data_IF_456596649186
#
_entry.id   IF_456596649186
#
_cell.length_a   1.000
_cell.length_b   1.000
_cell.length_c   1.000
_cell.angle_alpha   90.00
_cell.angle_beta   90.00
_cell.angle_gamma   90.00
#
_symmetry.space_group_name_H-M   'P 1'
#
loop_
_entity.id
_entity.type
_entity.pdbx_description
1 polymer ?
#
# COMPACT_ATOMS: atom_id res chain seq x y z
N UNK A 1 -0.35 35.60 -22.23
CA UNK A 1 -1.19 36.11 -21.07
C UNK A 1 -0.98 35.36 -19.95
N UNK A 2 0.23 37.00 -19.56
CA UNK A 2 0.56 37.59 -17.86
C UNK A 2 -0.58 37.50 -16.89
N UNK A 3 -1.25 36.69 -16.04
CA UNK A 3 -1.40 37.76 -15.05
C UNK A 3 -1.10 37.48 -13.45
N UNK A 4 -0.72 38.04 -12.82
CA UNK A 4 0.07 38.35 -11.82
C UNK A 4 -0.71 38.50 -10.32
N UNK A 5 -1.05 37.43 -8.80
CA UNK A 5 -1.53 37.72 -7.84
C UNK A 5 -2.21 36.89 -7.48
N UNK A 6 -2.25 36.39 -6.50
CA UNK A 6 -1.57 36.66 -5.23
C UNK A 6 -1.74 36.15 -3.89
N UNK A 7 -1.04 36.73 -2.57
CA UNK A 7 -1.14 35.45 -1.29
C UNK A 7 -1.89 36.17 -0.31
N UNK A 8 -2.88 35.54 0.34
CA UNK A 8 -3.41 35.96 1.45
C UNK A 8 -3.32 35.02 2.16
N UNK A 9 -2.80 35.38 3.41
CA UNK A 9 -2.53 34.92 4.67
C UNK A 9 -3.87 35.31 5.76
N UNK A 10 -4.47 34.43 6.74
CA UNK A 10 -4.83 34.83 8.04
C UNK A 10 -5.16 33.56 8.36
N UNK A 11 -5.03 32.93 10.04
CA UNK A 11 -4.99 33.16 10.82
C UNK A 11 -5.75 32.12 12.16
N UNK A 12 -4.73 31.99 13.04
CA UNK A 12 -5.25 31.45 14.37
C UNK A 12 -6.42 32.12 15.09
N UNK A 13 -7.29 30.87 15.57
CA UNK A 13 -8.30 31.01 16.49
C UNK A 13 -8.18 30.00 17.15
N UNK A 14 -7.74 29.92 18.66
CA UNK A 14 -7.71 28.90 19.87
C UNK A 14 -8.54 29.27 20.69
N UNK A 15 -9.27 28.36 20.61
CA UNK A 15 -10.38 28.31 22.25
C UNK A 15 -9.97 27.49 23.06
N UNK A 16 -9.59 27.57 24.37
CA UNK A 16 -9.61 26.68 25.24
C UNK A 16 -10.81 26.63 25.85
N UNK A 17 -11.55 25.72 26.50
CA UNK A 17 -12.60 25.60 27.56
C UNK A 17 -12.26 24.69 28.70
N UNK A 18 -11.94 25.41 29.42
CA UNK A 18 -11.76 24.76 31.04
C UNK A 18 -13.08 24.46 31.57
N UNK A 19 -13.29 23.71 32.16
CA UNK A 19 -14.49 23.22 32.85
C UNK A 19 -14.19 22.94 34.50
N UNK A 20 -14.61 23.70 34.97
CA UNK A 20 -14.29 23.46 36.30
C UNK A 20 -15.66 22.79 37.13
N UNK A 21 -15.30 21.78 37.77
CA UNK A 21 -16.39 20.73 38.82
C UNK A 21 -16.29 21.27 40.03
N UNK A 22 -17.07 22.29 40.58
CA UNK A 22 -16.90 22.35 42.00
C UNK A 22 -18.23 21.38 42.71
N UNK A 23 -17.53 21.42 43.59
CA UNK A 23 -18.17 20.08 44.98
C UNK A 23 -19.65 20.61 44.95
N UNK A 24 -20.05 19.58 45.15
CA UNK A 24 -21.45 19.81 45.94
C UNK A 24 -20.96 18.74 47.48
N UNK A 25 -21.23 19.29 48.02
CA UNK A 25 -21.73 19.06 50.02
C UNK A 25 -22.64 17.96 49.85
N UNK A 26 -22.26 16.55 50.24
CA UNK A 26 -23.64 15.90 51.23
C UNK A 26 -23.05 15.59 52.53
N UNK A 27 -24.76 16.02 53.01
CA UNK A 27 -24.63 16.44 54.53
C UNK A 27 -24.86 14.72 55.12
N UNK A 28 -23.91 14.59 56.29
CA UNK A 28 -23.46 13.47 56.68
C UNK A 28 -24.68 12.65 57.79
N UNK A 29 -24.70 11.31 57.23
CA UNK A 29 -25.45 10.05 58.15
C UNK A 29 -23.86 9.42 59.00
N UNK A 30 -23.97 9.00 60.26
CA UNK A 30 -23.42 8.15 60.89
C UNK A 30 -23.16 6.98 60.32
N UNK A 31 -21.56 6.95 60.17
CA UNK A 31 -21.02 5.57 59.46
C UNK A 31 -21.29 3.87 60.41
N UNK A 32 -21.73 3.15 59.72
CA UNK A 32 -21.30 1.85 60.53
C UNK A 32 -19.98 1.33 60.68
N UNK A 33 -19.59 0.67 61.96
CA UNK A 33 -18.07 0.33 62.12
C UNK A 33 -17.14 -0.42 60.87
N UNK A 34 -16.05 0.21 61.11
CA UNK A 34 -15.58 0.24 59.56
C UNK A 34 -15.41 -1.58 59.90
N UNK A 35 -15.31 -2.41 58.36
CA UNK A 35 -15.00 -3.65 58.35
C UNK A 35 -14.05 -3.01 57.91
N UNK A 36 -12.58 -4.35 58.48
CA UNK A 36 -11.40 -4.17 58.10
C UNK A 36 -11.39 -4.27 56.31
N UNK A 37 -10.84 -3.49 55.76
CA UNK A 37 -10.74 -3.46 53.96
C UNK A 37 -9.18 -4.38 54.27
N UNK A 38 -10.19 -5.46 53.87
CA UNK A 38 -8.78 -6.80 53.43
C UNK A 38 -7.75 -5.58 52.01
N UNK A 39 -6.79 -5.32 52.78
CA UNK A 39 -5.81 -4.83 51.66
C UNK A 39 -6.06 -5.50 50.00
N UNK A 40 -5.86 -4.64 49.17
CA UNK A 40 -6.05 -5.73 48.31
C UNK A 40 -4.69 -6.50 47.67
N UNK A 41 -4.36 -8.10 48.18
CA UNK A 41 -3.33 -8.36 47.69
C UNK A 41 -3.20 -8.35 46.52
N UNK A 42 -1.39 -7.51 46.22
CA UNK A 42 -1.25 -6.72 44.97
C UNK A 42 -1.16 -7.92 43.97
N UNK A 43 -1.86 -7.85 42.84
CA UNK A 43 -1.81 -9.09 41.84
C UNK A 43 -0.35 -8.89 41.26
N UNK A 44 0.27 -10.14 41.11
CA UNK A 44 1.24 -10.42 40.41
C UNK A 44 1.25 -9.76 39.29
N UNK A 45 2.28 -9.29 38.87
CA UNK A 45 2.81 -8.55 37.47
C UNK A 45 2.89 -9.89 36.41
N UNK A 46 2.13 -9.64 35.51
CA UNK A 46 1.78 -11.39 34.05
C UNK A 46 3.21 -11.31 34.09
N UNK A 47 3.93 -12.64 33.56
CA UNK A 47 4.98 -12.86 33.19
C UNK A 47 4.94 -11.95 31.55
N UNK A 48 6.42 -12.31 31.23
CA UNK A 48 6.42 -11.55 29.61
C UNK A 48 5.63 -12.21 28.06
N UNK A 49 5.64 -13.57 28.58
CA UNK A 49 4.93 -14.11 27.80
C UNK A 49 3.24 -14.22 28.10
N UNK A 50 2.91 -13.44 28.91
CA UNK A 50 1.31 -13.46 29.06
C UNK A 50 1.07 -11.64 28.47
N UNK A 51 2.32 -11.10 29.31
CA UNK A 51 2.08 -9.72 28.96
C UNK A 51 2.07 -9.30 26.91
N UNK A 52 2.95 -10.06 26.49
CA UNK A 52 3.13 -10.26 24.56
C UNK A 52 1.54 -10.67 23.98
N UNK A 53 1.04 -11.84 25.08
CA UNK A 53 -0.12 -12.32 24.47
C UNK A 53 -1.08 -11.57 24.27
N UNK A 54 -1.32 -10.48 25.85
CA UNK A 54 -2.57 -9.26 26.11
C UNK A 54 -1.86 -8.37 24.98
N UNK A 55 -0.59 -8.17 25.04
CA UNK A 55 -0.32 -6.80 23.93
C UNK A 55 -0.81 -7.55 22.53
N UNK A 56 -1.19 -8.42 22.19
CA UNK A 56 -1.07 -8.48 20.70
C UNK A 56 -2.70 -9.18 20.54
N UNK A 57 -3.49 -9.64 21.74
CA UNK A 57 -4.53 -9.41 21.93
C UNK A 57 -5.20 -7.78 21.75
N UNK A 58 -4.49 -7.17 22.27
CA UNK A 58 -5.45 -5.49 22.65
C UNK A 58 -4.71 -5.31 20.68
N UNK A 59 -3.64 -5.38 20.18
CA UNK A 59 -3.37 -4.89 18.60
C UNK A 59 -4.30 -5.65 17.98
N UNK A 60 -4.80 -6.49 17.88
CA UNK A 60 -6.14 -7.79 17.04
C UNK A 60 -7.53 -6.88 17.13
N UNK A 61 -7.63 -6.25 18.20
CA UNK A 61 -8.81 -5.60 18.75
C UNK A 61 -8.83 -3.90 18.02
N UNK A 62 -7.88 -3.46 17.98
CA UNK A 62 -7.71 -2.01 17.74
C UNK A 62 -8.85 -1.85 16.47
N UNK A 63 -9.29 -0.99 15.80
CA UNK A 63 -10.14 -0.19 14.81
C UNK A 63 -9.49 0.09 13.51
N UNK A 64 -8.43 0.43 13.70
CA UNK A 64 -7.76 0.64 13.23
C UNK A 64 -5.67 1.00 14.11
N UNK A 65 -4.79 1.40 12.69
CA UNK A 65 -3.40 1.48 13.26
C UNK A 65 -3.18 2.68 12.42
N UNK A 66 -2.34 3.89 13.27
CA UNK A 66 -1.92 4.30 12.64
C UNK A 66 0.32 3.93 12.89
N UNK A 67 1.20 3.64 11.56
CA UNK A 67 1.74 3.22 11.20
C UNK A 67 3.10 4.50 10.78
N UNK A 68 3.63 5.16 11.24
CA UNK A 68 5.15 6.17 11.15
C UNK A 68 6.84 5.41 11.64
N UNK A 69 7.14 5.94 10.13
CA UNK A 69 8.43 5.62 10.51
C UNK A 69 9.20 4.85 9.12
N UNK A 70 9.81 4.07 8.87
CA UNK A 70 10.96 3.56 7.53
C UNK A 70 11.01 1.94 7.79
N UNK A 71 10.64 2.18 6.64
CA UNK A 71 10.57 0.09 5.83
C UNK A 71 11.62 0.31 4.81
N UNK A 72 12.55 -0.68 4.85
CA UNK A 72 13.54 -0.63 3.62
C UNK A 72 13.98 0.62 3.09
N UNK A 73 14.32 1.40 3.94
CA UNK A 73 14.87 3.03 3.82
C UNK A 73 13.57 3.84 3.48
N UNK A 74 12.31 3.66 2.85
CA UNK A 74 11.59 4.41 2.26
C UNK A 74 10.47 5.13 4.12
N UNK A 75 10.63 6.59 4.35
CA UNK A 75 9.55 6.79 5.24
C UNK A 75 7.73 6.58 4.98
N UNK A 76 7.39 5.85 6.31
CA UNK A 76 6.35 5.12 6.09
C UNK A 76 5.40 6.59 6.91
N UNK A 77 4.43 7.02 6.50
CA UNK A 77 3.20 7.40 7.51
C UNK A 77 1.53 7.40 6.89
N UNK A 78 1.25 6.36 7.48
CA UNK A 78 0.02 5.33 7.38
C UNK A 78 -1.28 4.97 8.17
N UNK A 79 -2.10 5.22 7.60
CA UNK A 79 -3.38 4.47 8.81
C UNK A 79 -3.96 3.28 7.93
N UNK A 80 -4.31 2.31 8.59
CA UNK A 80 -4.93 0.77 8.53
C UNK A 80 -6.18 0.68 9.42
N UNK A 81 -7.20 0.12 8.44
CA UNK A 81 -8.43 0.03 9.42
C UNK A 81 -8.46 -1.60 9.61
N UNK A 82 -8.86 -2.45 10.52
CA UNK A 82 -8.79 -3.46 10.57
C UNK A 82 -9.01 -4.75 10.13
N UNK A 83 -9.94 -4.48 8.85
CA UNK A 83 -9.93 -5.25 7.23
C UNK A 83 -9.11 -4.59 6.35
N UNK A 84 -8.06 -4.09 6.67
CA UNK A 84 -7.35 -3.41 5.52
C UNK A 84 -6.76 -2.73 5.04
N UNK A 85 -8.32 -1.87 4.50
CA UNK A 85 -8.03 -0.39 4.08
C UNK A 85 -7.40 0.94 4.54
N UNK A 86 -6.34 0.93 3.90
CA UNK A 86 -5.36 1.89 4.73
C UNK A 86 -5.17 3.33 3.59
N UNK A 87 -4.99 4.22 3.70
CA UNK A 87 -3.81 5.84 3.11
C UNK A 87 -3.06 6.14 3.90
N UNK A 88 -2.30 6.54 3.28
CA UNK A 88 -0.87 7.79 3.86
C UNK A 88 -0.30 8.21 2.78
N UNK A 89 1.29 7.89 3.02
CA UNK A 89 2.25 8.39 2.48
C UNK A 89 3.32 7.98 2.61
N UNK A 90 4.00 7.63 0.99
CA UNK A 90 5.29 7.15 1.05
C UNK A 90 6.74 7.92 1.34
N UNK A 91 7.97 8.58 1.27
CA UNK A 91 8.68 9.28 1.07
C UNK A 91 9.76 8.69 0.96
N UNK A 92 10.41 8.38 -0.58
CA UNK A 92 12.03 8.00 -0.57
C UNK A 92 13.23 9.17 -1.17
N UNK A 93 13.87 9.79 -0.64
CA UNK A 93 14.67 10.59 -0.57
C UNK A 93 13.43 12.17 -0.50
N UNK A 94 13.29 12.74 -1.82
CA UNK A 94 12.97 13.46 -2.02
C UNK A 94 11.30 13.24 -2.89
N UNK A 95 11.31 12.27 -2.91
CA UNK A 95 10.28 11.86 -3.47
C UNK A 95 8.68 11.26 -2.97
N UNK A 96 7.51 12.02 -2.93
CA UNK A 96 6.29 11.74 -1.93
C UNK A 96 5.14 11.18 -2.54
N UNK A 97 4.83 10.30 -2.31
CA UNK A 97 3.61 9.16 -2.64
C UNK A 97 2.94 9.17 -2.01
N UNK A 98 1.45 9.39 -2.16
CA UNK A 98 0.67 8.66 -1.40
C UNK A 98 -0.14 7.81 -2.01
N UNK A 99 -0.79 6.91 -0.99
CA UNK A 99 -1.32 5.21 -1.19
C UNK A 99 -2.26 5.09 -0.52
N UNK A 100 -2.59 4.44 -1.18
CA UNK A 100 -4.15 4.08 -0.75
C UNK A 100 -4.88 2.39 -1.47
N UNK A 101 -5.18 1.78 -0.27
CA UNK A 101 -5.06 0.49 -0.40
C UNK A 101 -6.67 -0.01 -0.03
N UNK A 102 -6.89 -0.55 -0.67
CA UNK A 102 -8.78 -1.15 -0.30
C UNK A 102 -9.18 -2.32 -0.87
N UNK A 103 -9.46 -3.12 -0.55
CA UNK A 103 -10.14 -4.60 -1.04
C UNK A 103 -8.74 -5.55 -1.97
N UNK A 104 -7.47 -5.73 -1.00
CA UNK A 104 -6.48 -6.13 -1.82
C UNK A 104 -5.53 -5.28 -2.74
N UNK A 105 -6.76 -4.56 -3.24
CA UNK A 105 -5.98 -3.47 -4.22
C UNK A 105 -5.04 -2.13 -3.78
N UNK A 106 -3.87 -2.01 -4.37
CA UNK A 106 -3.07 -1.07 -4.00
C UNK A 106 -3.38 -0.26 -5.36
N UNK A 107 -3.00 1.34 -4.75
CA UNK A 107 -3.16 2.55 -5.78
C UNK A 107 -2.22 3.55 -5.05
N UNK A 108 -1.00 4.29 -6.23
CA UNK A 108 -0.55 4.80 -6.30
C UNK A 108 -0.55 6.23 -6.77
N UNK A 109 -0.30 7.46 -6.07
CA UNK A 109 -0.33 8.77 -6.51
C UNK A 109 0.94 9.31 -6.29
N UNK A 110 1.81 9.50 -7.38
CA UNK A 110 3.05 9.92 -7.61
C UNK A 110 2.97 11.72 -8.20
N UNK A 111 4.02 12.33 -8.30
CA UNK A 111 4.08 13.30 -9.33
C UNK A 111 4.97 12.41 -10.95
N UNK A 112 5.15 13.61 -11.42
CA UNK A 112 5.81 13.19 -12.50
C UNK A 112 7.19 12.60 -12.43
N UNK A 113 8.09 13.17 -11.61
CA UNK A 113 9.51 12.77 -11.45
C UNK A 113 9.20 11.47 -11.09
N UNK A 114 8.46 10.78 -9.76
CA UNK A 114 8.15 9.78 -9.80
C UNK A 114 7.97 8.56 -11.18
N UNK A 115 6.87 8.94 -11.55
CA UNK A 115 6.57 7.80 -12.65
C UNK A 115 7.71 8.16 -14.25
N UNK A 116 8.31 9.09 -13.95
CA UNK A 116 9.44 9.11 -15.14
C UNK A 116 10.71 8.32 -14.97
N UNK A 117 11.04 7.86 -13.39
CA UNK A 117 11.88 6.99 -12.39
C UNK A 117 11.25 5.49 -13.35
N UNK A 118 10.17 5.45 -12.63
CA UNK A 118 9.44 4.13 -13.39
C UNK A 118 9.35 4.05 -14.86
N UNK A 119 10.04 4.60 -15.35
CA UNK A 119 10.43 4.55 -16.75
C UNK A 119 9.26 5.07 -17.96
N UNK A 120 8.02 5.73 -17.70
CA UNK A 120 6.90 6.48 -18.20
C UNK A 120 7.15 7.79 -19.18
N UNK A 121 6.90 7.31 -19.99
CA UNK A 121 7.44 8.84 -21.30
C UNK A 121 6.73 10.14 -20.51
N UNK A 122 7.60 11.18 -20.86
CA UNK A 122 6.97 12.56 -20.30
C UNK A 122 5.41 13.05 -20.50
N UNK A 123 5.08 11.82 -21.38
CA UNK A 123 3.23 12.50 -21.66
C UNK A 123 2.60 11.30 -20.44
N UNK A 124 2.94 9.82 -20.88
CA UNK A 124 2.21 9.26 -19.57
C UNK A 124 2.79 9.73 -18.14
N UNK A 125 3.69 9.83 -17.98
CA UNK A 125 3.93 10.77 -16.28
C UNK A 125 3.45 11.80 -15.81
N UNK A 126 2.73 12.91 -17.22
CA UNK A 126 2.20 13.81 -17.04
C UNK A 126 0.44 13.57 -16.90
N UNK A 127 0.56 12.55 -16.96
CA UNK A 127 -1.49 12.25 -17.17
C UNK A 127 -1.04 11.22 -15.94
N UNK A 128 -0.11 10.06 -15.82
CA UNK A 128 -0.13 9.45 -14.49
C UNK A 128 -0.02 10.69 -12.78
N UNK A 129 0.99 11.67 -13.14
CA UNK A 129 0.92 12.18 -11.83
C UNK A 129 -0.51 13.11 -11.43
N UNK A 130 -1.68 12.83 -12.18
CA UNK A 130 -2.69 13.62 -11.98
C UNK A 130 -3.60 12.61 -11.25
N UNK A 131 -3.36 11.84 -11.47
CA UNK A 131 -4.62 10.27 -11.34
C UNK A 131 -3.57 9.17 -10.14
N UNK A 132 -4.85 8.26 -9.50
CA UNK A 132 -4.81 6.99 -8.73
C UNK A 132 -4.07 6.19 -10.18
N UNK A 133 -2.94 5.26 -9.53
CA UNK A 133 -2.69 4.27 -10.54
C UNK A 133 -2.51 2.68 -9.59
N UNK A 134 -3.85 2.13 -10.13
CA UNK A 134 -3.19 0.83 -9.36
C UNK A 134 -2.11 -0.02 -10.11
N UNK A 135 -1.59 -0.16 -8.73
CA UNK A 135 -0.08 -0.77 -8.94
C UNK A 135 -0.24 -2.56 -8.14
N UNK A 136 0.41 -3.34 -8.50
CA UNK A 136 0.93 -4.84 -8.39
C UNK A 136 0.66 -4.64 -6.47
N UNK A 137 0.87 -5.59 -5.57
CA UNK A 137 0.82 -5.52 -4.42
C UNK A 137 2.11 -5.49 -3.97
N UNK A 138 2.95 -6.59 -5.14
CA UNK A 138 4.64 -6.81 -4.64
C UNK A 138 5.58 -5.51 -4.78
N UNK A 139 5.03 -4.56 -5.15
CA UNK A 139 5.79 -3.62 -5.46
C UNK A 139 5.78 -2.45 -4.43
N UNK A 140 4.99 -2.77 -3.52
CA UNK A 140 5.36 -1.93 -2.18
C UNK A 140 6.50 -2.84 -1.42
N UNK A 141 7.04 -2.53 -0.40
CA UNK A 141 8.16 -3.23 0.34
C UNK A 141 7.06 -4.51 1.41
N UNK A 142 7.52 -5.57 0.92
CA UNK A 142 6.73 -6.70 1.74
C UNK A 142 5.41 -6.87 1.00
N UNK A 143 4.42 -7.89 1.64
CA UNK A 143 3.30 -7.77 0.90
C UNK A 143 1.96 -6.84 0.85
N UNK A 144 2.07 -5.37 0.94
CA UNK A 144 2.14 -4.01 0.99
C UNK A 144 0.77 -4.06 2.25
N UNK A 145 0.05 -3.47 2.41
CA UNK A 145 -1.04 -3.00 3.32
C UNK A 145 -1.66 -4.36 4.07
N UNK A 146 -1.87 -5.44 3.38
CA UNK A 146 -2.34 -6.74 4.40
C UNK A 146 -1.50 -7.12 5.18
N UNK A 147 -0.66 -7.02 5.18
CA UNK A 147 0.29 -7.82 6.28
C UNK A 147 0.37 -6.29 7.51
N UNK A 148 -0.10 -5.15 7.33
CA UNK A 148 -0.48 -3.55 8.08
C UNK A 148 -1.57 -3.76 8.82
N UNK A 149 -2.57 -4.87 8.59
CA UNK A 149 -3.50 -4.78 9.34
C UNK A 149 -3.24 -5.05 10.68
N UNK A 150 -3.83 -4.30 11.94
CA UNK A 150 -3.49 -5.06 13.05
C UNK A 150 -4.01 -6.20 13.88
N UNK A 151 -4.79 -6.91 12.82
CA UNK A 151 -4.86 -8.38 13.39
C UNK A 151 -3.61 -8.97 12.88
N UNK A 152 -2.87 -8.75 11.22
CA UNK A 152 -1.86 -9.44 10.74
C UNK A 152 -0.41 -9.09 11.89
N UNK A 153 -0.53 -7.50 11.86
CA UNK A 153 0.74 -7.37 12.86
C UNK A 153 0.21 -8.32 14.29
N UNK A 154 -0.48 -8.56 15.08
CA UNK A 154 -1.21 -9.10 16.06
C UNK A 154 -0.21 -10.85 15.87
N UNK A 155 -0.81 -10.99 14.76
CA UNK A 155 -0.10 -12.16 14.13
C UNK A 155 1.22 -12.69 14.41
N UNK A 156 2.26 -11.29 13.76
CA UNK A 156 3.73 -11.65 13.83
C UNK A 156 4.05 -11.61 15.49
N UNK A 157 3.57 -10.69 16.27
CA UNK A 157 3.92 -10.35 17.15
C UNK A 157 2.88 -12.05 18.06
N UNK A 158 2.89 -12.67 17.74
CA UNK A 158 2.72 -14.07 18.67
C UNK A 158 3.71 -15.11 18.01
N UNK A 159 3.42 -15.23 16.44
CA UNK A 159 4.40 -15.86 15.78
C UNK A 159 5.71 -15.87 15.91
N UNK A 160 6.12 -14.59 16.07
CA UNK A 160 7.88 -14.26 16.02
C UNK A 160 7.78 -14.71 17.23
N UNK A 161 7.86 -14.98 18.28
CA UNK A 161 8.06 -15.55 19.65
C UNK A 161 7.23 -15.50 20.71
N UNK A 162 6.65 -17.29 20.49
CA UNK A 162 5.73 -17.89 21.47
C UNK A 162 6.86 -17.66 22.86
N UNK A 163 8.08 -17.72 22.78
CA UNK A 163 9.09 -17.24 23.74
C UNK A 163 10.31 -16.38 23.24
N UNK A 164 10.61 -15.37 24.02
CA UNK A 164 11.35 -14.36 23.34
C UNK A 164 12.50 -15.00 23.48
N UNK A 165 13.54 -13.83 22.70
CA UNK A 165 15.13 -14.48 22.50
C UNK A 165 16.25 -14.32 23.77
N UNK A 166 15.37 -14.09 24.25
CA UNK A 166 16.17 -13.62 25.56
C UNK A 166 15.44 -12.86 26.75
N UNK A 167 15.90 -12.35 27.31
CA UNK A 167 15.37 -11.51 28.40
C UNK A 167 15.24 -9.86 27.94
N UNK A 168 13.98 -9.20 28.73
CA UNK A 168 13.51 -7.88 28.17
C UNK A 168 14.88 -7.05 28.31
N UNK A 169 14.78 -6.04 27.15
CA UNK A 169 15.76 -5.01 27.43
C UNK A 169 15.68 -3.77 28.21
N UNK A 170 16.20 -2.79 28.86
CA UNK A 170 16.16 -1.73 29.88
C UNK A 170 15.00 -0.94 28.82
N UNK A 171 14.10 -0.25 29.86
CA UNK A 171 13.48 0.85 29.43
C UNK A 171 14.14 2.02 28.07
N UNK A 172 13.04 2.08 27.40
CA UNK A 172 13.15 3.22 26.85
C UNK A 172 11.37 3.85 26.25
N UNK A 173 12.02 5.71 26.55
CA UNK A 173 10.84 6.65 25.77
C UNK A 173 10.69 6.06 24.05
N UNK A 174 9.74 5.49 23.55
CA UNK A 174 8.89 5.69 21.96
C UNK A 174 7.71 6.50 22.21
N UNK A 175 7.84 8.19 21.63
CA UNK A 175 7.19 8.89 21.47
C UNK A 175 6.87 9.33 23.11
N UNK A 176 7.51 9.57 23.83
CA UNK A 176 6.71 9.62 25.36
C UNK A 176 5.80 8.97 25.55
N UNK A 177 6.25 7.64 25.55
CA UNK A 177 5.51 6.04 26.01
C UNK A 177 7.17 5.20 26.74
N UNK A 178 6.95 4.73 27.73
CA UNK A 178 7.94 4.59 28.76
C UNK A 178 7.97 2.80 28.06
N UNK A 179 8.91 2.02 27.33
CA UNK A 179 8.47 0.72 26.69
C UNK A 179 9.84 -0.07 26.56
N UNK A 180 9.93 -1.10 26.97
CA UNK A 180 10.75 -2.20 27.29
C UNK A 180 11.08 -2.82 25.71
N UNK A 181 12.27 -3.23 25.08
CA UNK A 181 12.34 -4.09 23.59
C UNK A 181 12.22 -5.47 24.17
N UNK A 182 11.57 -6.46 23.30
CA UNK A 182 11.77 -8.02 23.74
C UNK A 182 11.75 -8.03 22.08
N UNK A 183 12.92 -8.46 22.06
CA UNK A 183 13.56 -9.51 20.73
C UNK A 183 13.13 -11.09 21.00
N UNK A 184 12.26 -11.44 19.42
CA UNK A 184 11.86 -12.05 18.59
C UNK A 184 12.57 -12.29 17.66
N UNK A 185 12.31 -13.65 17.18
CA UNK A 185 13.37 -13.98 15.78
C UNK A 185 12.78 -13.39 14.46
N UNK A 186 11.88 -12.54 14.30
CA UNK A 186 12.11 -11.63 13.00
C UNK A 186 11.97 -9.88 13.20
N UNK A 187 12.19 -10.08 14.93
CA UNK A 187 12.59 -8.13 15.09
C UNK A 187 12.54 -7.70 16.61
N UNK A 188 12.22 -6.38 16.87
CA UNK A 188 12.17 -5.91 18.22
C UNK A 188 10.74 -5.76 18.39
N UNK A 189 10.44 -5.89 19.40
CA UNK A 189 8.74 -5.48 20.38
C UNK A 189 8.77 -4.20 20.80
N UNK A 190 8.52 -3.57 21.23
CA UNK A 190 8.55 -2.31 22.36
C UNK A 190 7.08 -2.29 22.99
N UNK A 191 7.16 -3.29 24.23
CA UNK A 191 6.10 -3.58 24.98
C UNK A 191 5.98 -2.11 26.30
N UNK A 192 4.80 -1.59 26.41
CA UNK A 192 4.68 -0.55 27.09
C UNK A 192 5.11 -1.13 28.95
N UNK A 193 5.58 -0.39 29.61
CA UNK A 193 6.37 -1.22 30.90
C UNK A 193 5.20 -0.98 32.23
N UNK A 194 3.96 -0.32 31.78
CA UNK A 194 3.15 -0.94 32.90
C UNK A 194 1.54 -1.03 32.15
N UNK A 195 0.65 -2.02 32.61
CA UNK A 195 -0.24 -2.05 31.76
C UNK A 195 -1.68 -0.81 31.52
N UNK A 196 -2.25 -0.97 30.41
CA UNK A 196 -2.33 -1.90 29.60
C UNK A 196 -1.13 -2.17 28.65
N UNK A 197 -0.89 -3.86 28.48
CA UNK A 197 0.12 -3.90 27.95
C UNK A 197 0.05 -3.78 26.45
N UNK A 198 0.86 -2.75 25.78
CA UNK A 198 0.18 -2.44 24.48
C UNK A 198 1.98 -2.33 23.62
N UNK A 199 1.83 -2.56 22.29
CA UNK A 199 2.76 -2.71 21.22
C UNK A 199 2.85 -1.34 20.78
N UNK A 200 3.86 -0.56 21.06
CA UNK A 200 3.36 0.59 20.48
C UNK A 200 4.96 0.89 19.43
N UNK A 201 6.35 -0.01 18.80
CA UNK A 201 7.38 -0.03 17.92
C UNK A 201 7.45 -1.46 17.87
N UNK A 202 7.39 -2.00 16.82
CA UNK A 202 8.07 -2.92 16.11
C UNK A 202 9.86 -2.45 15.26
N UNK A 203 10.70 -3.22 15.49
CA UNK A 203 11.81 -2.78 14.19
C UNK A 203 11.64 -4.64 13.58
N UNK A 204 12.20 -4.42 12.49
CA UNK A 204 12.04 -5.76 11.57
C UNK A 204 13.81 -5.76 11.26
N UNK A 205 14.40 -7.02 11.64
CA UNK A 205 15.49 -7.61 11.19
C UNK A 205 15.74 -7.90 9.79
N UNK A 206 16.85 -7.37 9.17
CA UNK A 206 17.33 -8.07 7.57
C UNK A 206 17.39 -9.75 7.82
N UNK A 207 16.59 -10.54 7.09
CA UNK A 207 17.12 -11.89 7.22
C UNK A 207 18.56 -11.99 6.08
N UNK A 208 19.18 -12.59 7.45
CA UNK A 208 20.48 -12.61 7.40
C UNK A 208 21.05 -13.82 6.02
N UNK A 209 19.81 -14.45 5.49
CA UNK A 209 19.64 -15.55 4.70
C UNK A 209 19.47 -15.07 3.29
N UNK A 210 18.87 -14.33 3.43
CA UNK A 210 18.41 -13.21 1.84
C UNK A 210 19.35 -12.38 1.01
N UNK A 211 21.17 -12.73 1.94
CA UNK A 211 21.96 -11.99 1.18
C UNK A 211 22.40 -13.03 -0.37
N UNK A 212 21.81 -13.06 -1.65
CA UNK A 212 22.37 -13.42 -2.91
C UNK A 212 22.65 -14.66 -3.19
N UNK A 213 21.30 -15.73 -3.18
CA UNK A 213 21.70 -16.58 -4.50
C UNK A 213 21.17 -15.52 -5.68
N UNK A 214 22.19 -14.70 -6.04
CA UNK A 214 22.28 -14.02 -7.35
C UNK A 214 22.21 -15.33 -8.48
N UNK A 215 21.03 -15.92 -9.07
CA UNK A 215 20.72 -16.77 -10.12
C UNK A 215 20.59 -15.84 -11.34
N UNK A 216 22.14 -15.51 -11.62
CA UNK A 216 22.20 -14.67 -12.97
C UNK A 216 21.43 -16.09 -14.31
N UNK A 217 21.29 -15.44 -15.14
CA UNK A 217 20.69 -16.16 -16.79
C UNK A 217 22.03 -16.99 -17.01
N UNK A 218 22.90 -17.50 -16.46
CA UNK A 218 23.93 -17.95 -17.26
C UNK A 218 23.38 -19.45 -18.05
N UNK A 219 23.36 -19.43 -19.14
CA UNK A 219 22.77 -20.61 -19.91
C UNK A 219 23.98 -21.57 -19.69
N UNK A 220 23.82 -22.69 -20.13
CA UNK A 220 24.06 -24.24 -20.53
C UNK A 220 22.79 -25.08 -20.64
N UNK A 221 22.44 -25.50 -21.92
CA UNK A 221 23.10 -26.30 -23.25
C UNK A 221 23.73 -27.44 -22.52
N UNK A 222 22.69 -28.55 -22.52
CA UNK A 222 22.90 -30.01 -22.84
C UNK A 222 23.77 -30.56 -22.07
N UNK A 223 23.18 -31.68 -21.64
CA UNK A 223 24.40 -32.74 -21.72
C UNK A 223 23.34 -34.19 -21.40
N UNK A 224 23.35 -35.01 -22.44
CA UNK A 224 22.98 -36.50 -22.81
C UNK A 224 23.45 -37.50 -21.28
N UNK A 225 22.72 -38.25 -21.37
CA UNK A 225 23.31 -39.62 -20.69
C UNK A 225 24.42 -40.50 -20.95
N UNK A 226 25.21 -40.26 -19.72
CA UNK A 226 26.29 -41.05 -19.21
C UNK A 226 26.42 -42.23 -18.03
N UNK A 227 26.31 -43.16 -17.79
CA UNK A 227 26.24 -44.28 -16.80
C UNK A 227 27.57 -44.72 -16.21
N UNK A 228 27.20 -45.05 -14.65
CA UNK A 228 27.99 -46.16 -13.56
C UNK A 228 29.82 -45.23 -13.27
N UNK A 229 30.07 -45.15 -12.72
CA UNK A 229 31.73 -45.30 -12.18
C UNK A 229 31.77 -45.12 -10.54
N UNK A 230 32.60 -46.14 -9.69
CA UNK A 230 32.23 -45.92 -8.57
C UNK A 230 32.97 -45.07 -7.61
N UNK A 231 32.42 -44.48 -6.68
CA UNK A 231 32.96 -44.03 -5.63
C UNK A 231 34.38 -44.27 -4.57
N UNK A 232 35.42 -43.23 -4.45
CA UNK A 232 36.69 -43.44 -3.78
C UNK A 232 36.01 -43.24 -2.24
N UNK A 233 36.30 -44.61 -1.31
CA UNK A 233 36.42 -44.16 0.12
C UNK A 233 37.18 -43.21 0.45
N UNK A 234 36.71 -42.18 0.89
CA UNK A 234 37.99 -41.34 2.06
C UNK A 234 38.23 -41.70 3.40
N UNK A 235 38.98 -42.19 4.03
CA UNK A 235 39.14 -42.31 5.54
C UNK A 235 39.07 -41.04 5.93
N UNK A 236 38.93 -40.33 6.89
CA UNK A 236 39.02 -39.26 7.45
C UNK A 236 39.83 -39.49 8.21
N UNK A 237 40.59 -38.95 8.65
CA UNK A 237 41.49 -39.11 10.37
C UNK A 237 40.76 -37.85 11.51
N UNK A 238 41.01 -38.66 12.69
CA UNK A 238 40.75 -37.77 13.55
C UNK A 238 41.76 -36.27 13.73
N UNK A 239 41.59 -35.03 13.81
CA UNK A 239 42.06 -34.59 14.85
C UNK A 239 42.09 -34.10 16.26
N UNK A 240 43.03 -33.92 16.86
CA UNK A 240 42.53 -33.73 18.52
C UNK A 240 42.06 -32.23 18.66
N UNK A 241 41.01 -31.93 19.57
CA UNK A 241 40.73 -30.39 20.17
C UNK A 241 40.80 -29.20 19.79
N UNK A 242 39.22 -29.35 19.04
CA UNK A 242 39.52 -27.39 18.96
C UNK A 242 39.04 -26.90 19.85
N UNK A 243 40.17 -25.60 19.20
CA UNK A 243 40.32 -24.81 20.87
C UNK A 243 38.57 -24.01 20.49
N UNK A 244 37.80 -23.91 21.39
CA UNK A 244 36.94 -23.09 21.60
C UNK A 244 36.82 -21.83 21.14
N UNK A 245 36.29 -20.99 20.06
CA UNK A 245 36.77 -19.90 20.08
C UNK A 245 35.45 -18.73 21.37
N UNK A 246 36.31 -17.88 21.84
CA UNK A 246 35.63 -17.17 22.87
C UNK A 246 34.49 -16.69 21.89
N UNK A 247 33.11 -16.74 22.40
CA UNK A 247 31.81 -16.16 21.76
C UNK A 247 32.21 -15.13 21.32
N UNK A 248 32.22 -15.17 19.75
CA UNK A 248 32.55 -13.28 19.04
C UNK A 248 30.91 -12.90 19.64
N UNK A 249 31.22 -11.99 19.69
CA UNK A 249 29.83 -11.06 20.20
C UNK A 249 29.00 -10.96 18.96
N UNK A 250 27.75 -11.62 18.82
CA UNK A 250 27.44 -11.65 17.04
C UNK A 250 27.24 -10.16 17.26
N UNK A 251 27.10 -9.80 16.01
CA UNK A 251 27.32 -7.97 15.26
C UNK A 251 25.13 -8.28 15.98
N UNK A 252 24.54 -6.90 16.14
CA UNK A 252 23.32 -7.14 16.21
C UNK A 252 22.99 -7.34 15.08
N UNK A 253 22.09 -7.94 14.26
CA UNK A 253 21.20 -8.31 13.44
C UNK A 253 21.11 -6.57 12.72
N UNK A 254 21.34 -6.37 11.00
CA UNK A 254 20.77 -5.07 10.55
C UNK A 254 19.29 -4.69 10.76
N UNK A 255 18.82 -3.53 11.16
CA UNK A 255 17.78 -3.22 11.05
C UNK A 255 16.80 -2.96 9.96
N UNK A 256 16.41 -3.56 8.87
CA UNK A 256 15.62 -3.54 8.03
C UNK A 256 14.83 -2.09 7.72
N UNK A 257 13.66 -2.28 9.39
CA UNK A 257 12.49 -1.03 9.38
C UNK A 257 12.13 -1.03 10.98
N UNK A 258 11.50 0.19 11.07
CA UNK A 258 11.49 0.71 12.27
C UNK A 258 9.92 1.21 12.03
N UNK A 259 9.44 0.86 12.72
CA UNK A 259 7.66 1.43 12.54
C UNK A 259 7.20 1.57 13.93
N UNK A 260 6.52 2.79 13.84
CA UNK A 260 5.65 3.38 15.39
C UNK A 260 4.18 3.21 15.69
N UNK A 261 3.52 2.45 16.25
CA UNK A 261 2.49 1.91 16.21
C UNK A 261 1.76 3.23 17.27
N UNK A 262 0.57 3.43 16.59
CA UNK A 262 -0.79 4.43 17.55
C UNK A 262 -1.97 3.59 17.35
N UNK A 263 -2.83 3.34 18.13
CA UNK A 263 -4.18 2.70 17.83
C UNK A 263 -4.99 3.46 17.58
N UNK A 264 -6.03 3.67 16.77
CA UNK A 264 -7.14 4.00 16.54
C UNK A 264 -8.21 4.33 17.43
N UNK A 265 -8.55 5.38 18.37
CA UNK A 265 -9.78 4.84 18.90
C UNK A 265 -11.06 4.84 17.91
N UNK A 266 -12.01 4.12 18.16
CA UNK A 266 -13.26 4.10 17.36
C UNK A 266 -14.03 5.30 16.57
N UNK A 267 -14.18 6.30 17.36
CA UNK A 267 -14.22 7.51 16.30
C UNK A 267 -13.52 7.74 15.38
N UNK A 268 -11.91 7.62 15.84
CA UNK A 268 -10.94 8.24 15.23
C UNK A 268 -10.93 7.07 13.63
N UNK A 269 -11.18 5.75 14.10
CA UNK A 269 -11.01 5.04 13.10
C UNK A 269 -12.23 5.49 12.08
N UNK A 270 -13.64 5.51 12.39
CA UNK A 270 -15.05 6.37 11.87
C UNK A 270 -14.73 7.49 10.66
N UNK A 271 -13.76 8.04 11.35
CA UNK A 271 -13.83 9.63 11.40
C UNK A 271 -12.70 9.42 9.60
N UNK A 272 -11.92 8.36 9.83
CA UNK A 272 -10.52 7.96 9.04
C UNK A 272 -11.10 7.41 7.78
N UNK A 273 -12.07 6.49 8.37
CA UNK A 273 -12.88 5.65 6.94
C UNK A 273 -13.94 6.82 6.36
N UNK A 274 -14.65 7.39 6.71
CA UNK A 274 -15.25 8.60 6.16
C UNK A 274 -14.41 9.65 5.12
N UNK A 275 -13.37 10.01 5.55
CA UNK A 275 -12.17 10.23 5.11
C UNK A 275 -11.22 9.21 3.70
N UNK A 276 -11.75 8.36 3.63
CA UNK A 276 -11.56 7.37 2.64
C UNK A 276 -12.23 7.30 1.56
N UNK A 277 -13.77 7.68 1.31
CA UNK A 277 -14.60 7.88 0.59
C UNK A 277 -14.35 9.10 -0.38
N UNK A 278 -13.95 10.28 -0.31
CA UNK A 278 -13.18 10.70 -1.25
C UNK A 278 -12.17 10.19 -2.41
N UNK A 279 -11.30 9.62 -1.60
CA UNK A 279 -10.32 9.09 -2.35
C UNK A 279 -10.78 8.03 -3.11
N UNK A 280 -11.63 6.96 -2.49
CA UNK A 280 -12.10 5.91 -2.96
C UNK A 280 -12.75 6.20 -4.74
N UNK A 281 -13.68 7.31 -4.44
CA UNK A 281 -14.51 8.11 -5.44
C UNK A 281 -13.29 8.47 -6.56
N UNK A 282 -12.22 9.06 -6.10
CA UNK A 282 -11.25 9.38 -6.88
C UNK A 282 -10.42 8.24 -7.79
N UNK A 283 -10.85 6.93 -7.37
CA UNK A 283 -10.59 5.83 -8.30
C UNK A 283 -11.37 5.41 -9.37
N UNK A 284 -12.41 6.69 -9.71
CA UNK A 284 -13.18 6.64 -10.83
C UNK A 284 -12.55 6.82 -12.47
N UNK A 285 -11.53 7.79 -11.68
CA UNK A 285 -10.49 7.91 -13.03
C UNK A 285 -9.20 7.74 -12.81
N UNK A 286 -8.83 6.35 -12.34
CA UNK A 286 -7.72 5.47 -11.81
C UNK A 286 -7.32 4.82 -13.00
N UNK A 287 -6.08 4.41 -13.49
CA UNK A 287 -5.26 3.76 -14.30
C UNK A 287 -4.67 2.66 -13.69
N UNK A 288 -4.66 1.78 -14.50
CA UNK A 288 -4.42 0.23 -14.20
C UNK A 288 -3.09 0.02 -15.17
N UNK A 289 -2.10 0.24 -14.44
CA UNK A 289 -0.64 0.34 -14.74
C UNK A 289 0.02 -1.18 -14.79
N UNK A 290 -1.06 -1.81 -14.72
CA UNK A 290 -0.49 -3.22 -14.93
C UNK A 290 -0.97 -3.86 -16.51
N UNK A 291 -1.64 -2.93 -17.40
CA UNK A 291 -2.15 -3.43 -18.45
C UNK A 291 -1.52 -2.06 -19.66
N UNK A 292 -0.82 -2.72 -20.63
CA UNK A 292 -0.47 -2.11 -21.82
C UNK A 292 -1.67 -1.57 -22.95
N UNK A 293 -1.72 -1.10 -23.75
CA UNK A 293 -3.02 -0.92 -24.78
C UNK A 293 -2.33 -0.53 -25.94
N UNK A 294 -2.60 -1.30 -27.09
CA UNK A 294 -1.94 -1.09 -28.65
C UNK A 294 -2.99 -1.57 -29.57
N UNK A 295 -3.09 -0.44 -30.06
CA UNK A 295 -4.52 -0.38 -31.71
C UNK A 295 -3.84 -1.08 -32.47
N UNK A 296 -4.51 -2.69 -32.92
CA UNK A 296 -3.80 -3.48 -33.62
C UNK A 296 -4.34 -3.48 -34.83
N UNK A 297 -3.66 -3.66 -36.15
CA UNK A 297 -3.58 -3.56 -37.53
C UNK A 297 -4.05 -2.33 -37.89
N UNK A 298 -4.72 -0.93 -38.94
CA UNK A 298 -5.18 -0.30 -39.26
C UNK A 298 -6.56 0.23 -38.81
N UNK A 299 -6.46 1.12 -38.37
CA UNK A 299 -8.15 1.62 -37.97
C UNK A 299 -8.87 2.33 -38.90
N UNK A 300 -9.92 2.14 -39.07
CA UNK A 300 -10.68 3.00 -40.35
C UNK A 300 -11.83 3.48 -39.80
N UNK A 301 -12.37 4.68 -41.19
CA UNK A 301 -12.37 5.76 -41.10
C UNK A 301 -13.43 5.41 -42.05
N UNK A 302 -14.66 4.85 -41.43
CA UNK A 302 -16.13 5.08 -42.18
C UNK A 302 -17.48 4.34 -41.55
N UNK A 303 -18.78 5.19 -41.79
CA UNK A 303 -18.62 6.14 -42.93
C UNK A 303 -18.01 7.72 -42.61
N UNK A 304 -17.45 8.36 -44.30
CA UNK A 304 -17.29 9.40 -43.70
C UNK A 304 -18.10 10.43 -44.88
N UNK A 305 -18.55 11.31 -44.80
CA UNK A 305 -19.40 12.35 -45.65
C UNK A 305 -18.76 14.24 -45.06
N UNK A 306 -19.47 14.90 -46.04
CA UNK A 306 -19.43 16.49 -45.82
C UNK A 306 -19.40 16.67 -44.14
N UNK A 307 -20.58 16.03 -43.49
CA UNK A 307 -21.11 16.29 -42.41
C UNK A 307 -20.32 15.39 -41.21
N UNK A 308 -19.48 14.34 -41.01
CA UNK A 308 -19.19 13.71 -39.92
C UNK A 308 -18.34 12.57 -40.53
N UNK A 309 -17.69 11.50 -39.81
CA UNK A 309 -17.06 10.22 -40.08
C UNK A 309 -16.91 9.83 -38.73
N UNK A 310 -16.74 8.17 -39.40
CA UNK A 310 -16.71 7.81 -37.82
C UNK A 310 -15.44 6.68 -37.92
N UNK A 311 -14.67 6.64 -36.67
CA UNK A 311 -13.71 5.71 -36.74
C UNK A 311 -13.76 4.54 -35.78
N UNK A 312 -13.23 3.60 -36.62
CA UNK A 312 -13.27 2.26 -36.22
C UNK A 312 -11.95 1.24 -35.97
N UNK A 313 -11.77 1.06 -34.50
CA UNK A 313 -10.57 0.37 -33.84
C UNK A 313 -10.70 -0.68 -33.53
N UNK A 314 -9.46 -1.44 -33.37
CA UNK A 314 -8.89 -2.71 -32.61
C UNK A 314 -7.90 -2.33 -31.50
N UNK A 315 -8.10 -2.69 -30.21
CA UNK A 315 -7.43 -2.46 -29.30
C UNK A 315 -7.21 -3.84 -28.11
N UNK A 316 -5.80 -4.17 -28.19
CA UNK A 316 -5.30 -5.24 -27.93
C UNK A 316 -5.09 -4.71 -26.51
N UNK A 317 -4.96 -5.20 -25.29
CA UNK A 317 -4.45 -5.65 -23.92
C UNK A 317 -2.96 -6.23 -23.73
N UNK A 318 -2.48 -6.09 -23.12
CA UNK A 318 -1.09 -6.97 -22.67
C UNK A 318 -1.31 -6.44 -21.19
N UNK A 319 -0.91 -7.27 -20.27
CA UNK A 319 -0.55 -7.29 -18.98
C UNK A 319 0.47 -6.89 -18.74
N UNK A 320 1.15 -5.96 -17.73
CA UNK A 320 2.84 -5.82 -17.66
C UNK A 320 3.21 -5.86 -16.51
N UNK A 321 3.99 -6.16 -16.31
CA UNK A 321 4.58 -7.27 -15.14
C UNK A 321 3.99 -8.40 -14.63
N UNK A 322 5.26 -9.21 -14.35
CA UNK A 322 5.10 -10.37 -13.82
C UNK A 322 4.42 -10.73 -12.45
N UNK A 323 3.45 -10.39 -12.05
CA UNK A 323 2.44 -10.43 -10.86
C UNK A 323 1.89 -11.72 -11.45
N UNK A 324 2.19 -12.84 -10.78
CA UNK A 324 1.65 -14.01 -11.18
C UNK A 324 0.12 -14.25 -10.40
N UNK A 325 -0.30 -13.32 -9.64
CA UNK A 325 -1.80 -12.65 -9.53
C UNK A 325 -2.75 -12.37 -10.40
N UNK A 326 -1.69 -11.58 -11.29
CA UNK A 326 -2.47 -11.26 -12.49
C UNK A 326 -3.77 -11.34 -13.29
N UNK A 327 -5.12 -11.62 -13.07
CA UNK A 327 -5.65 -12.30 -13.54
C UNK A 327 -6.69 -11.31 -15.14
N UNK A 328 -5.22 -11.99 -15.76
CA UNK A 328 -5.60 -11.65 -17.52
C UNK A 328 -6.47 -12.15 -18.34
N UNK A 329 -7.07 -12.66 -17.78
CA UNK A 329 -8.64 -12.60 -17.59
C UNK A 329 -9.89 -12.15 -17.54
N UNK A 330 -9.49 -11.05 -16.62
CA UNK A 330 -10.41 -10.70 -15.97
C UNK A 330 -10.76 -9.28 -17.07
N UNK A 331 -11.87 -9.23 -16.91
CA UNK A 331 -13.09 -8.20 -17.67
C UNK A 331 -13.19 -6.22 -17.11
N UNK A 332 -11.64 -5.68 -17.97
CA UNK A 332 -11.48 -4.42 -17.58
C UNK A 332 -11.92 -3.36 -18.66
N UNK A 333 -12.28 -1.83 -17.50
CA UNK A 333 -12.66 -1.27 -18.27
C UNK A 333 -11.80 -0.26 -19.16
N UNK A 334 -11.84 0.17 -20.35
CA UNK A 334 -10.85 1.05 -21.31
C UNK A 334 -11.57 2.49 -21.92
N UNK A 335 -11.10 3.01 -21.62
CA UNK A 335 -11.50 4.61 -21.90
C UNK A 335 -11.16 4.50 -23.21
N UNK A 336 -11.18 5.21 -24.10
CA UNK A 336 -11.23 5.58 -25.17
C UNK A 336 -11.15 7.11 -25.61
N UNK A 337 -10.59 7.75 -26.19
CA UNK A 337 -10.62 8.81 -26.72
C UNK A 337 -10.40 9.23 -28.51
N UNK A 338 -11.02 9.67 -29.22
CA UNK A 338 -10.60 9.73 -30.62
C UNK A 338 -10.89 11.05 -30.52
N UNK A 339 -9.64 11.58 -30.95
CA UNK A 339 -9.94 13.15 -31.55
C UNK A 339 -9.39 13.06 -33.11
N UNK A 340 -10.29 14.02 -34.14
CA UNK A 340 -10.68 14.03 -35.47
C UNK A 340 -9.79 15.28 -35.75
N UNK A 341 -9.28 15.45 -36.78
CA UNK A 341 -9.07 16.71 -37.68
C UNK A 341 -9.32 16.69 -39.09
N UNK A 342 -9.66 18.00 -39.66
CA UNK A 342 -10.15 17.81 -40.97
C UNK A 342 -8.87 18.95 -41.22
N UNK A 343 -8.25 18.77 -42.39
CA UNK A 343 -7.63 19.49 -43.26
C UNK A 343 -6.32 19.85 -42.24
N UNK A 344 -6.08 18.98 -41.63
CA UNK A 344 -4.93 19.66 -39.87
C UNK A 344 -5.66 20.07 -38.92
N UNK A 345 -6.34 20.98 -39.28
CA UNK A 345 -7.36 21.72 -37.93
C UNK A 345 -8.61 20.35 -37.27
N UNK A 346 -8.22 20.54 -35.41
CA UNK A 346 -9.47 19.70 -34.84
C UNK A 346 -10.84 20.02 -34.94
N UNK A 347 -11.32 19.03 -35.37
CA UNK A 347 -12.86 19.69 -35.69
C UNK A 347 -13.85 18.52 -34.37
N UNK A 348 -13.38 17.74 -33.37
CA UNK A 348 -14.02 17.24 -32.48
C UNK A 348 -13.25 16.18 -31.45
N UNK A 349 -13.82 15.33 -30.41
CA UNK A 349 -13.00 14.18 -29.71
C UNK A 349 -14.51 13.64 -29.44
N UNK A 350 -14.81 12.40 -30.21
CA UNK A 350 -15.66 11.56 -28.85
C UNK A 350 -15.14 10.62 -28.23
N UNK A 351 -15.70 10.34 -27.06
CA UNK A 351 -15.24 9.57 -25.94
C UNK A 351 -15.79 8.36 -25.72
N UNK A 352 -15.15 7.30 -25.63
CA UNK A 352 -16.36 5.53 -25.44
C UNK A 352 -15.62 4.93 -23.83
N UNK A 353 -16.55 4.33 -23.27
CA UNK A 353 -15.75 3.57 -22.55
C UNK A 353 -16.29 2.33 -23.01
N UNK A 354 -15.05 1.35 -23.19
CA UNK A 354 -15.56 -0.15 -23.70
C UNK A 354 -14.78 -1.36 -22.17
N UNK A 355 -15.74 -2.45 -22.47
CA UNK A 355 -15.04 -3.40 -21.91
C UNK A 355 -14.43 -4.60 -22.82
N UNK A 356 -13.08 -5.32 -21.90
CA UNK A 356 -12.58 -6.14 -22.85
C UNK A 356 -11.27 -6.96 -21.62
N UNK A 357 -11.62 -8.18 -21.96
CA UNK A 357 -10.27 -8.67 -21.14
C UNK A 357 -8.71 -8.04 -21.03
N UNK A 358 -7.92 -8.33 -20.39
CA UNK A 358 -6.93 -7.03 -19.86
C UNK A 358 -6.03 -8.16 -21.15
N UNK A 359 -5.76 -8.91 -21.67
CA UNK A 359 -5.00 -9.93 -22.81
C UNK A 359 -5.39 -10.05 -23.80
N UNK A 360 -7.14 -9.73 -24.04
CA UNK A 360 -7.63 -9.71 -25.20
C UNK A 360 -8.16 -8.54 -25.90
N UNK A 361 -8.84 -8.72 -27.02
CA UNK A 361 -8.97 -7.78 -28.18
C UNK A 361 -10.18 -6.86 -27.89
N UNK A 362 -10.35 -5.61 -28.23
CA UNK A 362 -11.55 -4.97 -27.72
C UNK A 362 -12.10 -4.12 -28.98
N UNK A 363 -12.96 -3.89 -29.57
CA UNK A 363 -13.35 -2.89 -30.53
C UNK A 363 -14.01 -1.75 -30.03
N UNK A 364 -13.70 -0.31 -30.87
CA UNK A 364 -14.21 0.74 -30.36
C UNK A 364 -14.53 1.47 -31.57
N UNK A 365 -15.73 1.99 -31.46
CA UNK A 365 -16.76 3.10 -33.09
C UNK A 365 -17.00 3.94 -32.25
N UNK A 366 -16.80 5.26 -33.02
CA UNK A 366 -17.04 6.37 -32.38
C UNK A 366 -16.48 7.89 -33.82
N UNK A 367 -17.73 8.23 -33.48
CA UNK A 367 -18.00 9.31 -34.54
C UNK A 367 -17.65 10.80 -33.89
N UNK A 368 -17.79 11.56 -35.30
CA UNK A 368 -17.41 12.75 -35.27
C UNK A 368 -18.34 13.53 -35.74
N UNK A 369 -19.22 14.76 -35.56
CA UNK A 369 -19.64 15.66 -36.85
C UNK A 369 -18.92 16.91 -36.98
N UNK A 370 -19.08 17.29 -38.69
CA UNK A 370 -18.23 18.67 -38.45
C UNK A 370 -19.06 19.08 -40.39
N UNK A 371 -18.50 20.54 -40.49
CA UNK A 371 -19.10 20.89 -41.52
C UNK A 371 -17.79 20.75 -42.84
N UNK A 372 -17.94 20.66 -44.38
CA UNK A 372 -16.64 20.62 -45.17
C UNK A 372 -17.34 21.21 -46.49
N UNK A 373 -16.88 21.57 -47.01
CA UNK A 373 -17.28 22.29 -48.45
C UNK A 373 -17.67 20.98 -49.33
N UNK A 374 -18.80 20.64 -49.31
CA UNK A 374 -19.07 19.63 -50.52
C UNK A 374 -18.02 19.63 -51.91
N UNK A 375 -17.52 21.01 -52.15
CA UNK A 375 -16.69 20.89 -54.52
C UNK A 375 -15.13 20.81 -53.81
N UNK A 376 -14.72 20.30 -52.08
CA UNK A 376 -13.25 20.52 -52.63
C UNK A 376 -12.95 18.82 -51.32
N UNK A 377 -11.98 18.32 -51.99
CA UNK A 377 -10.91 17.00 -51.48
C UNK A 377 -10.77 17.59 -50.17
N UNK A 378 -11.38 17.15 -49.16
CA UNK A 378 -10.79 16.90 -47.63
C UNK A 378 -9.96 15.78 -47.48
N UNK A 379 -9.34 15.99 -46.60
CA UNK A 379 -8.12 14.62 -45.83
C UNK A 379 -8.94 14.81 -44.16
N UNK A 380 -9.72 13.83 -43.87
CA UNK A 380 -9.69 13.41 -42.55
C UNK A 380 -8.62 12.80 -42.03
N UNK A 381 -8.12 12.80 -40.64
CA UNK A 381 -7.47 12.33 -39.39
C UNK A 381 -8.33 12.06 -38.33
N UNK A 382 -7.35 10.79 -37.50
CA UNK A 382 -8.35 10.62 -36.00
C UNK A 382 -7.14 9.86 -35.63
N UNK A 383 -6.89 10.74 -34.09
CA UNK A 383 -5.98 10.43 -32.92
C UNK A 383 -6.51 9.41 -32.21
N UNK A 384 -5.93 7.98 -32.21
CA UNK A 384 -6.66 7.38 -30.75
C UNK A 384 -5.97 7.38 -29.19
N UNK A 385 -6.17 7.61 -28.32
CA UNK A 385 -6.04 7.33 -27.02
C UNK A 385 -6.81 6.50 -26.03
N UNK A 386 -6.02 5.45 -25.22
CA UNK A 386 -7.16 4.74 -24.86
C UNK A 386 -6.43 4.61 -23.61
N UNK A 387 -7.00 4.15 -22.40
CA UNK A 387 -5.95 3.97 -21.09
C UNK A 387 -6.90 2.28 -20.39
N UNK A 388 -6.39 1.86 -19.84
CA UNK A 388 -7.10 0.45 -18.88
C UNK A 388 -7.45 1.51 -17.39
N UNK A 389 -8.71 1.58 -17.02
CA UNK A 389 -8.93 1.65 -15.55
C UNK A 389 -8.46 0.67 -14.66
N UNK A 390 -8.12 1.25 -13.47
CA UNK A 390 -7.95 0.93 -12.43
C UNK A 390 -9.04 -0.06 -11.45
N UNK A 391 -10.32 0.75 -11.68
CA UNK A 391 -11.72 0.49 -10.98
C UNK A 391 -12.54 0.46 -11.83
N UNK A 392 -13.48 -0.20 -12.17
CA UNK A 392 -14.75 -0.12 -12.57
C UNK A 392 -16.02 0.01 -12.24
N UNK A 393 -17.19 0.42 -12.62
CA UNK A 393 -17.79 1.45 -11.68
C UNK A 393 -18.55 0.33 -10.78
N UNK A 394 -19.16 -1.03 -10.85
CA UNK A 394 -19.32 -1.85 -9.83
C UNK A 394 -18.51 -2.41 -8.69
N UNK A 395 -17.20 -2.34 -9.35
CA UNK A 395 -15.92 -2.63 -8.03
C UNK A 395 -16.26 -1.15 -7.64
N UNK A 396 -15.87 -0.29 -7.95
CA UNK A 396 -16.31 1.24 -7.09
C UNK A 396 -16.86 0.95 -6.16
N UNK A 397 -18.20 0.52 -6.64
CA UNK A 397 -19.58 0.67 -5.67
C UNK A 397 -19.26 -0.28 -4.40
N UNK A 398 -18.34 -1.49 -4.77
CA UNK A 398 -18.03 -2.66 -3.56
C UNK A 398 -16.89 -1.85 -2.82
N UNK A 399 -16.29 -1.22 -3.02
CA UNK A 399 -15.28 -0.34 -2.50
C UNK A 399 -15.86 0.72 -1.31
N UNK A 400 -16.49 1.36 -1.97
CA UNK A 400 -17.39 2.04 -0.99
C UNK A 400 -18.31 1.09 -0.15
N UNK A 401 -19.38 0.66 -0.39
CA UNK A 401 -19.44 -0.43 0.78
C UNK A 401 -18.72 -1.10 1.80
N UNK A 402 -17.46 -1.65 1.07
CA UNK A 402 -16.39 -1.85 2.23
C UNK A 402 -16.05 -0.97 3.30
N UNK A 403 -16.00 0.06 2.98
CA UNK A 403 -15.75 1.32 3.40
C UNK A 403 -17.23 1.53 4.71
N UNK A 404 -18.34 1.09 4.16
CA UNK A 404 -19.11 1.81 4.92
C UNK A 404 -19.19 0.68 6.14
N UNK A 405 -18.99 -0.82 5.92
CA UNK A 405 -18.41 -1.62 7.04
C UNK A 405 -17.54 -1.61 7.58
N UNK A 406 -16.82 -0.66 7.63
CA UNK A 406 -15.35 -0.68 8.38
C UNK A 406 -15.24 0.45 10.03
N UNK A 407 -16.39 1.24 9.78
CA UNK A 407 -16.16 2.46 10.84
C UNK A 407 -17.61 2.66 11.83
#
# INVERSE_FOLDING_TARGET
MLIVGGVALLAVVLVAAVAVFADFGSTGDPAPPAARRSTPTGQATPDLPAQLASAAGDLAALPGVRYQGRLAGVAVDTRVLRRGSAYGTLRDADTRLEVLAIREKTFLKGDRAFWTDQGASAATAKENARKWSKVPADRLPGDGFAMMTPARMAEWVRGAGSTPDGPPGAPREVNGVPARPVTLSGGNVYLTVAPPYRVVRVEFFADPAGGGEDDGPGGDRGRTDEPDSPRPTVTSVAYPAEIRPAAASAAAPAIMGRLDLTGLEPAAAKTFAGGLRPKVQALRTSIDSQVSLKVVGKGTLSPCNHSGCTANARLQGRPTGGDPDYDASAKIAVDVAITFRLDGSPVGTCRRTITMRADGVGKVSCGVTYSANRAANHRIGARITALARGVGAAELARMLATLDSEG
#
